data_IF_892312474497
#
_entry.id   IF_892312474497
#
_cell.length_a   1.000
_cell.length_b   1.000
_cell.length_c   1.000
_cell.angle_alpha   90.00
_cell.angle_beta   90.00
_cell.angle_gamma   90.00
#
_symmetry.space_group_name_H-M   'P 1'
#
loop_
_entity.id
_entity.type
_entity.pdbx_description
1 polymer ?
#
# COMPACT_ATOMS: atom_id res chain seq x y z
N UNK A 1 -18.40 7.24 8.95
CA UNK A 1 -17.67 6.30 8.98
C UNK A 1 -17.45 5.59 7.33
N UNK A 2 -18.06 5.69 6.39
CA UNK A 2 -17.58 5.28 4.91
C UNK A 2 -16.16 6.07 4.74
N UNK A 3 -15.58 7.13 5.05
CA UNK A 3 -14.34 7.67 4.61
C UNK A 3 -13.66 7.58 5.48
N UNK A 4 -13.50 7.16 6.71
CA UNK A 4 -12.60 6.47 7.71
C UNK A 4 -11.89 5.55 7.27
N UNK A 5 -12.88 4.70 7.10
CA UNK A 5 -12.65 3.17 6.16
C UNK A 5 -11.39 3.38 5.19
N UNK A 6 -11.78 3.87 3.97
CA UNK A 6 -11.27 4.23 2.96
C UNK A 6 -10.25 5.06 3.03
N UNK A 7 -9.68 5.51 4.08
CA UNK A 7 -8.69 5.99 4.15
C UNK A 7 -7.60 5.47 5.09
N UNK A 8 -8.09 4.81 6.37
CA UNK A 8 -7.37 3.30 6.49
C UNK A 8 -7.05 2.36 5.51
N UNK A 9 -7.88 1.89 4.59
CA UNK A 9 -7.63 1.26 3.79
C UNK A 9 -6.20 1.50 2.65
N UNK A 10 -6.77 3.03 2.16
CA UNK A 10 -5.57 3.50 1.59
C UNK A 10 -4.31 3.34 2.62
N UNK A 11 -3.84 3.58 3.36
CA UNK A 11 -3.03 4.09 4.75
C UNK A 11 -2.11 2.60 4.60
N UNK A 12 -2.96 1.26 5.07
CA UNK A 12 -2.18 0.20 5.09
C UNK A 12 -2.06 -0.44 3.55
N UNK A 13 -2.55 0.04 2.31
CA UNK A 13 -2.08 -0.46 0.90
C UNK A 13 -0.47 0.11 1.17
N UNK A 14 -0.89 1.56 0.62
CA UNK A 14 0.27 2.58 0.89
C UNK A 14 1.78 1.91 1.76
N UNK A 15 1.48 1.66 2.75
CA UNK A 15 2.39 0.70 3.80
C UNK A 15 2.75 0.06 3.55
N UNK A 16 1.94 -1.10 2.91
CA UNK A 16 2.39 -2.38 1.99
C UNK A 16 3.45 -2.23 1.12
N UNK A 17 2.81 -1.05 -0.12
CA UNK A 17 3.36 -1.13 -1.07
C UNK A 17 5.02 -0.28 -0.65
N UNK A 18 5.15 0.56 0.40
CA UNK A 18 6.12 0.84 0.91
C UNK A 18 6.97 0.31 1.69
N UNK A 19 6.61 -1.29 2.34
CA UNK A 19 7.44 -2.21 2.33
C UNK A 19 7.90 -3.25 1.62
N UNK A 20 7.28 -3.35 0.45
CA UNK A 20 7.15 -4.26 -0.37
C UNK A 20 8.43 -3.33 -1.22
N UNK A 21 8.59 -1.74 -1.50
CA UNK A 21 9.65 -1.33 -2.42
C UNK A 21 10.74 -1.06 -1.66
N UNK A 22 10.65 -0.89 0.11
CA UNK A 22 11.81 -1.19 0.82
C UNK A 22 12.86 -2.55 0.29
N UNK A 23 11.86 -3.82 0.74
CA UNK A 23 12.30 -4.75 0.39
C UNK A 23 13.03 -5.21 -0.64
N UNK A 24 12.50 -4.62 -1.81
CA UNK A 24 13.28 -4.45 -2.86
C UNK A 24 14.19 -3.65 -3.47
N UNK A 25 14.24 -2.59 -3.06
CA UNK A 25 15.28 -1.88 -3.19
C UNK A 25 16.56 -1.52 -2.49
N UNK A 26 16.17 -1.91 -0.72
CA UNK A 26 17.56 -1.65 -0.24
C UNK A 26 17.29 -3.08 1.27
N UNK A 27 17.30 -4.16 0.81
CA UNK A 27 16.96 -5.32 1.00
C UNK A 27 17.95 -5.65 2.42
N UNK A 28 19.36 -5.04 2.11
CA UNK A 28 20.37 -5.40 2.93
C UNK A 28 19.76 -4.32 4.30
N UNK A 29 19.61 -3.25 4.31
CA UNK A 29 19.61 -2.10 4.90
C UNK A 29 17.89 -3.20 5.77
N UNK A 30 16.69 -3.19 4.94
CA UNK A 30 15.65 -3.88 5.50
C UNK A 30 15.94 -5.40 6.79
N UNK A 31 17.28 -6.24 6.31
CA UNK A 31 17.31 -7.24 6.64
C UNK A 31 18.55 -6.33 8.04
N UNK A 32 19.14 -5.87 8.15
CA UNK A 32 19.59 -5.30 9.42
C UNK A 32 18.47 -4.39 10.46
N UNK A 33 17.65 -4.07 9.76
CA UNK A 33 16.73 -3.36 10.50
C UNK A 33 15.73 -4.06 11.30
N UNK A 34 15.68 -5.17 10.68
CA UNK A 34 14.76 -5.95 11.01
C UNK A 34 15.81 -7.30 11.71
N UNK A 35 16.58 -7.19 11.81
CA UNK A 35 17.34 -8.38 12.75
C UNK A 35 17.05 -9.65 11.77
N UNK A 36 16.65 -10.02 10.92
CA UNK A 36 17.28 -11.48 9.62
C UNK A 36 17.97 -11.42 8.20
N UNK A 37 17.98 -12.40 8.22
CA UNK A 37 18.75 -12.40 6.49
C UNK A 37 18.07 -11.79 5.71
N UNK A 38 19.10 -11.14 4.54
CA UNK A 38 18.63 -10.78 2.99
C UNK A 38 17.52 -12.25 2.28
N UNK A 39 18.13 -13.12 2.36
CA UNK A 39 17.52 -14.16 2.30
C UNK A 39 15.69 -14.00 2.37
N UNK A 40 15.77 -13.99 4.05
CA UNK A 40 14.10 -14.30 4.95
C UNK A 40 13.51 -13.09 4.08
N UNK A 41 14.30 -11.90 3.56
CA UNK A 41 13.68 -10.11 3.72
C UNK A 41 13.24 -11.00 2.14
N UNK A 42 14.05 -11.95 0.91
CA UNK A 42 13.39 -12.61 -0.13
C UNK A 42 11.90 -12.95 -0.38
N UNK A 43 12.24 -14.03 0.40
CA UNK A 43 10.86 -14.69 1.26
C UNK A 43 9.99 -13.74 1.58
N UNK A 44 10.03 -12.76 2.60
CA UNK A 44 9.03 -12.01 3.00
C UNK A 44 8.26 -10.62 2.32
N UNK A 45 9.50 -10.70 1.17
CA UNK A 45 8.63 -9.96 0.15
C UNK A 45 7.48 -10.32 -0.58
N UNK A 46 7.62 -11.90 -0.83
CA UNK A 46 6.55 -12.43 -1.37
C UNK A 46 5.13 -12.55 -0.58
N UNK A 47 5.28 -12.68 0.74
CA UNK A 47 3.98 -12.89 1.52
C UNK A 47 3.29 -11.14 1.83
N UNK A 48 4.31 -10.19 1.41
CA UNK A 48 4.22 -8.76 1.51
C UNK A 48 3.22 -8.43 -0.02
N UNK A 49 3.82 -8.72 -0.97
CA UNK A 49 3.28 -8.46 -2.61
C UNK A 49 1.91 -9.22 -2.10
N UNK A 50 1.37 -10.54 -1.71
CA UNK A 50 0.34 -11.21 -2.06
C UNK A 50 -0.37 -10.89 -0.80
N UNK A 51 -0.65 -10.15 0.39
CA UNK A 51 -0.97 -8.95 0.67
C UNK A 51 -1.65 -8.10 0.65
N UNK A 52 -0.56 -7.11 -0.06
CA UNK A 52 -0.96 -5.91 -0.73
C UNK A 52 -1.82 -6.14 -1.84
N UNK A 53 -1.92 -7.22 -2.71
CA UNK A 53 -2.67 -8.10 -3.78
C UNK A 53 -4.18 -7.89 -2.95
N UNK A 54 -4.48 -8.89 -1.76
CA UNK A 54 -5.46 -8.64 -1.39
C UNK A 54 -6.07 -7.85 -1.28
N UNK A 55 -5.54 -7.04 -0.40
CA UNK A 55 -5.68 -5.84 0.06
C UNK A 55 -6.45 -4.89 -1.22
N UNK A 56 -5.69 -5.00 -2.25
CA UNK A 56 -6.11 -4.03 -3.32
C UNK A 56 -7.34 -4.35 -3.96
N UNK A 57 -7.35 -6.15 -4.39
CA UNK A 57 -8.64 -6.66 -5.14
C UNK A 57 -10.32 -6.69 -3.81
N UNK A 58 -9.66 -6.63 -2.62
CA UNK A 58 -11.16 -6.27 -1.52
C UNK A 58 -11.27 -4.66 -1.73
N UNK A 59 -10.25 -3.62 -1.98
CA UNK A 59 -10.93 -2.56 -2.39
C UNK A 59 -11.34 -2.58 -3.88
N UNK A 60 -10.94 -2.66 -4.82
CA UNK A 60 -11.72 -2.86 -6.15
C UNK A 60 -13.14 -3.58 -6.44
N UNK A 61 -13.14 -4.69 -5.46
CA UNK A 61 -14.56 -5.49 -5.43
C UNK A 61 -15.56 -4.07 -4.14
N UNK A 62 -14.98 -3.27 -3.34
CA UNK A 62 -15.86 -2.62 -2.87
C UNK A 62 -16.08 -1.30 -3.88
N UNK A 63 -15.52 -1.39 -4.80
CA UNK A 63 -15.53 0.05 -5.72
C UNK A 63 -16.38 -0.68 -6.52
N UNK A 64 -16.29 -1.78 -7.10
CA UNK A 64 -17.00 -2.17 -8.57
C UNK A 64 -18.35 -2.07 -8.02
N UNK A 65 -18.71 -2.97 -6.60
CA UNK A 65 -20.02 -2.91 -6.40
C UNK A 65 -21.13 -1.50 -6.35
N UNK A 66 -20.15 -0.48 -6.25
CA UNK A 66 -20.81 0.83 -6.13
C UNK A 66 -21.37 1.10 -7.51
N UNK A 67 -21.29 0.76 -8.44
CA UNK A 67 -21.60 1.15 -10.14
C UNK A 67 -21.97 2.91 -9.95
N UNK A 68 -20.71 3.15 -10.55
CA UNK A 68 -20.73 4.83 -10.67
C UNK A 68 -21.70 5.33 -11.74
N UNK A 69 -22.80 5.98 -11.85
CA UNK A 69 -23.62 6.11 -12.71
C UNK A 69 -23.39 7.32 -13.46
N UNK A 70 -22.67 8.36 -12.83
CA UNK A 70 -22.22 9.40 -13.51
C UNK A 70 -21.12 9.91 -13.10
N UNK A 71 -19.96 10.95 -14.34
CA UNK A 71 -19.03 11.06 -14.05
C UNK A 71 -18.74 11.72 -12.99
N UNK A 72 -19.36 12.06 -11.87
CA UNK A 72 -18.80 12.98 -10.81
C UNK A 72 -18.35 11.50 -9.81
N UNK A 73 -19.18 10.38 -9.72
CA UNK A 73 -18.93 9.14 -8.93
C UNK A 73 -17.54 8.54 -9.85
N UNK A 74 -17.92 8.88 -10.86
CA UNK A 74 -16.01 8.31 -11.43
C UNK A 74 -15.31 8.89 -11.08
N UNK A 75 -15.10 9.85 -10.44
CA UNK A 75 -13.98 10.57 -10.57
C UNK A 75 -13.51 10.74 -8.89
N UNK A 76 -14.93 10.57 -7.99
CA UNK A 76 -14.72 10.17 -6.89
C UNK A 76 -14.18 8.30 -6.43
N UNK A 77 -14.30 7.53 -7.32
CA UNK A 77 -13.48 6.74 -7.28
C UNK A 77 -12.59 6.49 -7.34
N UNK A 78 -11.70 7.45 -8.63
CA UNK A 78 -10.74 7.66 -9.19
C UNK A 78 -9.84 8.15 -7.99
N UNK A 79 -10.01 9.20 -7.23
CA UNK A 79 -9.43 9.83 -6.24
C UNK A 79 -9.54 9.01 -5.29
N UNK A 80 -10.53 8.00 -5.07
CA UNK A 80 -10.42 6.84 -3.78
C UNK A 80 -9.40 6.06 -4.00
N UNK A 81 -9.64 5.46 -5.20
CA UNK A 81 -8.27 4.24 -5.50
C UNK A 81 -7.06 5.21 -5.87
N UNK A 82 -6.79 6.71 -5.96
CA UNK A 82 -5.24 6.86 -5.79
C UNK A 82 -4.77 7.33 -4.27
N UNK A 83 -5.49 7.59 -3.36
CA UNK A 83 -5.54 7.99 -2.14
C UNK A 83 -4.46 7.33 -1.15
N UNK A 84 -4.31 5.97 -1.41
CA UNK A 84 -2.92 5.27 -1.38
C UNK A 84 -1.63 5.83 -1.85
N UNK A 85 -1.84 6.45 -2.55
CA UNK A 85 -0.26 7.36 -3.66
C UNK A 85 0.58 8.09 -2.12
N UNK A 86 -0.39 9.30 -1.83
CA UNK A 86 0.28 10.13 -0.94
C UNK A 86 1.00 9.25 0.63
N UNK A 87 0.10 8.42 0.76
CA UNK A 87 0.49 7.96 2.32
C UNK A 87 2.10 7.42 1.79
N UNK A 88 1.99 6.25 0.68
CA UNK A 88 3.09 5.50 -0.26
C UNK A 88 4.38 6.86 0.07
N UNK A 89 4.32 7.77 -0.21
CA UNK A 89 4.93 8.79 -0.41
C UNK A 89 5.21 9.38 0.85
N UNK A 90 4.34 9.57 1.66
CA UNK A 90 4.00 9.81 3.11
C UNK A 90 5.72 8.88 3.87
N UNK A 91 4.96 7.83 3.64
CA UNK A 91 5.69 6.50 4.04
C UNK A 91 7.55 6.56 3.66
N UNK A 92 7.66 6.50 2.27
CA UNK A 92 9.24 6.78 1.75
C UNK A 92 9.53 8.01 2.35
N UNK A 93 8.96 9.16 2.26
CA UNK A 93 9.61 10.53 2.98
C UNK A 93 10.16 10.37 4.31
N UNK A 94 9.59 9.43 4.81
CA UNK A 94 9.53 9.25 6.33
C UNK A 94 11.20 8.30 6.68
N UNK A 95 10.87 7.56 5.56
CA UNK A 95 12.13 6.58 5.49
C UNK A 95 13.64 7.37 4.89
N UNK A 96 12.98 7.93 3.91
CA UNK A 96 14.67 8.90 3.91
C UNK A 96 14.95 9.46 5.08
N UNK A 97 14.08 10.20 5.58
CA UNK A 97 14.57 11.32 6.31
C UNK A 97 15.24 10.31 8.37
N UNK A 98 14.82 9.34 8.06
CA UNK A 98 15.43 8.57 9.62
C UNK A 98 16.29 7.30 9.09
N UNK A 99 16.42 6.49 7.96
CA UNK A 99 16.57 5.56 7.57
C UNK A 99 18.27 5.81 7.30
#
# INVERSE_FOLDING_TARGET
MKFVKIHLFSMLYGFLLFVLTFMIFRPDLAAERLHISTDAVSRGYLWVAILAAVVYMLFMNQVSRGRPRDWKAGLIVAIQAMLWFPYWLLFVLIAWLIL
#
